data_IF_271562970547
#
_entry.id   IF_271562970547
#
_cell.length_a   1.000
_cell.length_b   1.000
_cell.length_c   1.000
_cell.angle_alpha   90.00
_cell.angle_beta   90.00
_cell.angle_gamma   90.00
#
_symmetry.space_group_name_H-M   'P 1'
#
loop_
_entity.id
_entity.type
_entity.pdbx_description
1 polymer ?
#
# COMPACT_ATOMS: atom_id res chain seq x y z
N UNK A 1 -13.06 14.65 -11.23
CA UNK A 1 -14.08 13.59 -9.55
C UNK A 1 -14.80 14.90 -9.16
N UNK A 2 -15.96 14.38 -8.35
CA UNK A 2 -16.72 15.13 -7.75
C UNK A 2 -16.99 14.56 -6.26
N UNK A 3 -17.16 15.39 -5.56
CA UNK A 3 -16.97 15.27 -4.04
C UNK A 3 -17.57 14.26 -3.68
N UNK A 4 -19.11 13.72 -3.60
CA UNK A 4 -19.40 12.36 -3.35
C UNK A 4 -18.49 11.69 -4.21
N UNK A 5 -18.25 11.35 -5.25
CA UNK A 5 -17.05 10.39 -5.32
C UNK A 5 -15.73 10.21 -4.32
N UNK A 6 -15.57 10.85 -4.79
CA UNK A 6 -13.97 10.69 -3.59
C UNK A 6 -14.18 10.35 -1.98
N UNK A 7 -15.70 11.25 -1.52
CA UNK A 7 -16.04 10.35 0.16
C UNK A 7 -16.48 8.67 -0.38
N UNK A 8 -16.87 8.34 -1.37
CA UNK A 8 -16.84 7.06 -1.50
C UNK A 8 -15.93 6.12 -1.68
N UNK A 9 -14.78 6.79 -2.48
CA UNK A 9 -13.23 6.12 -2.65
C UNK A 9 -12.87 6.23 -1.21
N UNK A 10 -12.72 7.40 -0.52
CA UNK A 10 -12.22 7.34 0.96
C UNK A 10 -13.06 6.18 1.78
N UNK A 11 -14.14 6.67 1.89
CA UNK A 11 -14.95 5.38 3.13
C UNK A 11 -14.63 3.92 2.66
N UNK A 12 -14.34 3.66 1.66
CA UNK A 12 -14.62 1.95 1.00
C UNK A 12 -13.08 1.53 1.61
N UNK A 13 -12.01 2.77 0.66
CA UNK A 13 -10.48 2.69 1.17
C UNK A 13 -10.41 1.94 2.91
N UNK A 14 -11.22 3.03 3.97
CA UNK A 14 -10.98 3.03 5.14
C UNK A 14 -11.64 1.69 5.27
N UNK A 15 -13.10 1.16 4.87
CA UNK A 15 -13.19 0.01 5.30
C UNK A 15 -12.52 -1.56 4.68
N UNK A 16 -11.94 -1.56 3.89
CA UNK A 16 -10.72 -1.78 3.14
C UNK A 16 -9.56 -2.09 4.13
N UNK A 17 -9.13 -1.13 4.87
CA UNK A 17 -7.89 -1.28 5.43
C UNK A 17 -8.06 -1.66 6.43
N UNK A 18 -9.12 -1.63 7.17
CA UNK A 18 -9.52 -1.98 8.61
C UNK A 18 -10.25 -3.29 8.46
N UNK A 19 -10.50 -4.13 7.40
CA UNK A 19 -10.67 -5.58 7.22
C UNK A 19 -9.45 -6.42 7.21
N UNK A 20 -8.37 -5.51 6.30
CA UNK A 20 -7.27 -6.33 5.76
C UNK A 20 -6.27 -5.87 7.24
N UNK A 21 -6.39 -5.15 8.31
CA UNK A 21 -5.83 -5.33 9.32
C UNK A 21 -6.51 -6.11 10.68
N UNK A 22 -8.00 -6.14 10.73
CA UNK A 22 -8.30 -7.23 11.70
C UNK A 22 -7.84 -8.85 10.99
N UNK A 23 -7.58 -9.05 9.38
CA UNK A 23 -7.31 -10.63 8.85
C UNK A 23 -5.91 -10.87 9.46
N UNK A 24 -5.33 -9.46 8.95
CA UNK A 24 -3.70 -9.94 8.96
C UNK A 24 -3.20 -10.28 10.20
N UNK A 25 -4.02 -9.24 11.86
CA UNK A 25 -3.63 -9.12 13.16
C UNK A 25 -4.18 -10.59 13.74
N UNK A 26 -5.86 -11.13 13.20
CA UNK A 26 -5.73 -12.24 13.52
C UNK A 26 -5.18 -13.62 13.43
N UNK A 27 -4.82 -13.78 11.88
CA UNK A 27 -3.98 -14.53 11.57
C UNK A 27 -2.43 -14.76 12.15
N UNK A 28 -2.09 -13.31 12.08
CA UNK A 28 -0.85 -13.31 13.40
C UNK A 28 -1.05 -14.05 14.46
N UNK A 29 -2.27 -13.74 15.27
CA UNK A 29 -2.45 -14.10 17.10
C UNK A 29 -2.98 -15.12 16.79
N UNK A 30 -3.56 -16.41 15.83
CA UNK A 30 -3.57 -17.38 15.56
C UNK A 30 -2.44 -18.54 15.26
N UNK A 31 -1.13 -17.52 14.40
CA UNK A 31 0.27 -18.50 14.16
C UNK A 31 0.94 -17.68 15.46
N UNK A 32 0.78 -16.99 15.57
CA UNK A 32 2.25 -16.61 17.29
C UNK A 32 1.43 -16.88 18.69
N UNK A 33 0.23 -16.84 19.01
CA UNK A 33 -0.21 -17.03 19.90
C UNK A 33 -0.24 -15.98 21.26
N UNK A 34 0.48 -14.95 21.03
CA UNK A 34 1.62 -13.97 21.65
C UNK A 34 0.30 -13.03 22.79
N UNK A 35 -0.66 -12.92 22.40
CA UNK A 35 -1.96 -12.16 23.24
C UNK A 35 -2.45 -13.69 23.82
N UNK A 36 -2.19 -13.44 25.17
CA UNK A 36 -3.31 -14.56 26.26
C UNK A 36 -4.76 -14.11 26.31
N UNK A 37 -5.78 -14.37 25.80
CA UNK A 37 -6.68 -13.43 25.70
C UNK A 37 -7.49 -14.47 27.00
N UNK A 38 -7.54 -13.73 28.16
CA UNK A 38 -8.46 -13.94 29.26
C UNK A 38 -9.83 -14.13 29.23
N UNK A 39 -10.62 -13.75 28.46
CA UNK A 39 -12.16 -13.53 28.47
C UNK A 39 -12.61 -13.11 26.78
N UNK A 40 -13.77 -13.26 26.54
CA UNK A 40 -14.42 -12.79 25.42
C UNK A 40 -14.29 -11.07 24.69
N UNK A 41 -13.92 -10.41 26.32
CA UNK A 41 -13.76 -9.14 26.06
C UNK A 41 -12.36 -8.72 25.78
N UNK A 42 -11.54 -9.44 25.76
CA UNK A 42 -10.09 -9.03 25.07
C UNK A 42 -9.99 -9.38 23.83
N UNK A 43 -11.15 -10.56 23.49
CA UNK A 43 -10.90 -10.51 21.81
C UNK A 43 -11.61 -9.15 21.37
N UNK A 44 -12.31 -9.48 21.59
CA UNK A 44 -13.40 -8.12 21.05
C UNK A 44 -12.48 -6.90 21.31
N UNK A 45 -12.19 -6.13 22.15
CA UNK A 45 -11.23 -5.05 22.17
C UNK A 45 -9.52 -5.51 21.41
N UNK A 46 -9.13 -6.36 21.50
CA UNK A 46 -8.12 -6.58 20.42
C UNK A 46 -8.91 -6.61 18.77
N UNK A 47 -10.02 -6.84 18.42
CA UNK A 47 -10.53 -6.42 16.79
C UNK A 47 -10.85 -4.80 16.91
N UNK A 48 -11.26 -4.38 17.97
CA UNK A 48 -11.44 -2.59 17.99
C UNK A 48 -10.04 -2.01 17.88
N UNK A 49 -9.19 -2.69 18.35
CA UNK A 49 -7.78 -2.15 18.13
C UNK A 49 -7.24 -2.27 16.51
N UNK A 50 -7.42 -3.35 16.37
CA UNK A 50 -6.93 -3.86 15.17
C UNK A 50 -8.00 -2.95 14.22
N UNK A 51 -9.06 -2.68 14.18
CA UNK A 51 -10.12 -1.78 13.29
C UNK A 51 -9.48 -0.36 13.13
N UNK A 52 -9.41 0.09 14.17
CA UNK A 52 -9.08 1.33 14.41
C UNK A 52 -7.23 1.50 13.56
N UNK A 53 -6.67 0.51 14.23
CA UNK A 53 -5.02 0.49 13.14
C UNK A 53 -5.59 0.82 11.71
N UNK A 54 -5.85 -0.26 11.23
CA UNK A 54 -6.31 -0.22 9.73
C UNK A 54 -7.18 0.99 9.28
N UNK A 55 -7.99 1.74 10.08
CA UNK A 55 -8.60 2.97 9.36
C UNK A 55 -7.05 3.93 9.59
N UNK A 56 -6.23 4.08 10.63
CA UNK A 56 -5.13 4.90 10.36
C UNK A 56 -4.03 4.54 9.70
N UNK A 57 -3.65 3.10 8.65
CA UNK A 57 -3.02 2.94 7.86
C UNK A 57 -4.09 3.17 6.30
N UNK A 58 -5.32 3.30 6.46
CA UNK A 58 -5.99 3.32 5.02
C UNK A 58 -5.62 5.36 4.93
N UNK A 59 -5.93 5.94 5.85
CA UNK A 59 -6.10 7.41 5.93
C UNK A 59 -4.47 7.42 5.72
N UNK A 60 -2.87 6.99 5.91
CA UNK A 60 -1.88 7.57 5.44
C UNK A 60 -1.47 6.79 3.88
N UNK A 61 -2.19 5.46 3.32
CA UNK A 61 -2.39 5.54 2.14
C UNK A 61 -3.12 6.26 1.51
N UNK A 62 -4.17 7.23 1.59
CA UNK A 62 -5.03 8.18 0.29
C UNK A 62 -3.84 9.06 0.65
N UNK A 63 -3.25 9.67 1.24
CA UNK A 63 -2.24 11.01 1.75
C UNK A 63 -1.27 10.84 0.51
N UNK A 64 -0.60 9.37 0.89
CA UNK A 64 0.06 8.71 -0.52
C UNK A 64 -0.32 8.80 -1.76
N UNK A 65 -1.67 8.01 -2.16
CA UNK A 65 -2.63 8.20 -2.62
C UNK A 65 -3.03 9.72 -3.84
N UNK A 66 -3.20 10.54 -3.54
CA UNK A 66 -3.40 11.76 -3.57
C UNK A 66 -2.12 12.29 -3.87
N UNK A 67 -1.18 12.37 -3.32
CA UNK A 67 0.55 12.81 -3.50
C UNK A 67 0.68 12.02 -5.09
N UNK A 68 0.84 10.96 -5.10
CA UNK A 68 1.20 10.61 -6.44
C UNK A 68 -0.05 11.15 -7.38
N UNK A 69 -1.39 11.46 -7.58
CA UNK A 69 -2.41 11.81 -8.31
C UNK A 69 -1.30 13.19 -8.79
N UNK A 70 -1.28 13.99 -7.32
CA UNK A 70 -0.88 15.35 -8.50
C UNK A 70 0.77 15.46 -8.53
N UNK A 71 1.70 14.55 -8.07
CA UNK A 71 2.79 14.41 -8.78
C UNK A 71 2.81 13.81 -10.58
N UNK A 72 1.91 12.42 -10.59
CA UNK A 72 1.53 12.15 -12.21
C UNK A 72 0.85 12.89 -12.54
N UNK A 73 0.03 13.88 -12.61
CA UNK A 73 -0.36 14.63 -13.46
C UNK A 73 0.61 16.28 -13.59
N UNK A 74 1.37 16.54 -12.94
CA UNK A 74 1.87 17.64 -13.21
C UNK A 74 3.05 17.16 -13.68
N UNK A 75 3.70 15.59 -13.72
CA UNK A 75 4.57 15.43 -14.54
C UNK A 75 4.39 15.03 -16.29
N UNK A 76 3.44 14.51 -16.47
CA UNK A 76 2.91 14.98 -17.57
C UNK A 76 2.77 16.03 -18.24
N UNK A 77 2.51 17.47 -17.65
CA UNK A 77 2.57 18.54 -18.19
C UNK A 77 3.69 18.65 -18.71
N UNK A 78 4.81 18.39 -17.65
CA UNK A 78 6.08 18.50 -17.52
C UNK A 78 6.71 17.81 -18.92
N UNK A 79 7.38 16.81 -18.86
CA UNK A 79 7.79 15.55 -19.36
C UNK A 79 6.51 14.45 -20.83
N UNK A 80 7.22 14.24 -21.62
CA UNK A 80 7.07 13.37 -22.37
C UNK A 80 6.39 12.22 -22.05
N UNK A 81 5.31 11.17 -22.16
CA UNK A 81 4.77 10.27 -21.75
C UNK A 81 5.64 9.37 -21.27
N UNK A 82 6.13 9.32 -22.39
CA UNK A 82 7.43 8.19 -22.65
C UNK A 82 8.54 7.89 -21.83
N UNK A 83 8.80 9.26 -21.35
CA UNK A 83 9.73 10.03 -20.54
C UNK A 83 9.69 9.82 -18.97
N UNK A 84 8.15 10.09 -18.74
CA UNK A 84 7.84 10.22 -17.66
C UNK A 84 7.90 8.57 -17.28
N UNK A 85 7.59 7.51 -18.13
CA UNK A 85 6.89 6.02 -17.79
C UNK A 85 8.90 5.91 -17.12
N UNK A 86 10.05 5.78 -18.55
CA UNK A 86 10.79 5.98 -17.51
C UNK A 86 11.19 6.16 -16.18
N UNK A 87 11.28 7.82 -16.14
CA UNK A 87 11.24 8.03 -14.55
C UNK A 87 10.63 6.79 -13.74
N UNK A 88 9.45 6.88 -13.73
CA UNK A 88 8.20 6.05 -12.99
C UNK A 88 9.33 4.38 -12.71
N UNK A 89 9.63 4.05 -13.61
CA UNK A 89 10.47 2.65 -13.13
C UNK A 89 11.95 2.52 -13.30
N UNK A 90 12.67 3.74 -12.88
CA UNK A 90 13.83 3.82 -12.25
C UNK A 90 13.81 4.11 -11.08
N UNK A 91 12.50 4.73 -10.19
CA UNK A 91 12.25 5.76 -9.16
C UNK A 91 11.54 4.06 -8.80
N UNK A 92 11.13 2.96 -9.11
CA UNK A 92 10.49 1.49 -8.71
C UNK A 92 11.72 1.19 -8.52
N UNK A 93 12.74 1.17 -9.21
CA UNK A 93 13.71 0.39 -9.37
C UNK A 93 14.41 0.55 -7.64
N UNK A 94 14.65 1.88 -7.71
CA UNK A 94 15.54 2.58 -6.69
C UNK A 94 14.75 2.44 -5.48
N UNK A 95 13.38 2.20 -5.32
CA UNK A 95 12.82 2.51 -3.83
C UNK A 95 13.11 1.11 -3.55
N UNK A 96 12.79 -0.27 -4.67
CA UNK A 96 13.32 -1.26 -4.18
C UNK A 96 14.88 -1.77 -3.58
N UNK A 97 15.61 -1.12 -4.95
CA UNK A 97 16.77 -1.59 -3.68
C UNK A 97 16.84 -0.42 -2.63
N UNK A 98 16.35 0.41 -2.14
CA UNK A 98 16.24 1.25 -1.02
C UNK A 98 15.66 -0.24 0.26
N UNK A 99 14.58 -0.70 0.13
CA UNK A 99 14.38 -1.35 1.36
C UNK A 99 15.13 -3.15 0.91
N UNK A 100 15.58 -3.39 -0.25
CA UNK A 100 15.87 -4.91 -0.39
C UNK A 100 17.47 -4.83 0.47
N UNK A 101 17.88 -3.72 -0.26
CA UNK A 101 19.53 -3.61 0.32
C UNK A 101 19.88 -2.54 1.27
N UNK A 102 19.95 -0.92 0.79
CA UNK A 102 20.39 -0.24 1.24
C UNK A 102 19.87 -0.39 3.04
N UNK A 103 19.02 -0.55 3.34
CA UNK A 103 18.23 -0.62 4.72
C UNK A 103 19.21 -1.62 5.68
N UNK A 104 19.59 -2.43 4.89
CA UNK A 104 20.51 -3.71 6.05
C UNK A 104 21.54 -3.36 5.73
N UNK A 105 22.26 -2.94 4.91
CA UNK A 105 23.74 -2.82 4.77
C UNK A 105 23.66 -1.77 5.63
N UNK A 106 23.25 -0.17 5.57
CA UNK A 106 23.35 1.01 6.59
C UNK A 106 23.21 0.84 8.18
N UNK A 107 21.82 -0.58 8.25
CA UNK A 107 21.54 -0.61 9.45
C UNK A 107 21.90 -1.20 10.88
N UNK A 108 22.81 -1.82 10.30
CA UNK A 108 23.70 -2.95 11.09
C UNK A 108 22.91 -4.07 12.16
N UNK A 109 21.76 -4.25 11.56
CA UNK A 109 20.62 -5.56 11.77
C UNK A 109 20.95 -6.85 10.98
N UNK A 110 20.95 -7.99 11.70
CA UNK A 110 20.68 -9.08 11.12
C UNK A 110 19.56 -9.42 10.23
N UNK A 111 18.89 -8.66 9.93
CA UNK A 111 17.63 -8.33 9.18
C UNK A 111 17.52 -8.77 7.62
N UNK A 112 18.93 -8.96 6.91
CA UNK A 112 18.58 -8.74 5.39
C UNK A 112 17.61 -9.69 4.82
N UNK A 113 17.26 -10.86 5.19
CA UNK A 113 16.38 -11.87 4.76
C UNK A 113 14.79 -11.43 4.57
N UNK A 114 14.85 -10.73 5.98
CA UNK A 114 12.93 -9.99 6.46
C UNK A 114 12.92 -9.04 5.57
N UNK A 115 14.03 -8.43 5.32
CA UNK A 115 13.98 -6.88 4.57
C UNK A 115 14.11 -7.58 2.93
N UNK A 116 14.72 -8.43 2.62
CA UNK A 116 14.27 -9.35 0.84
C UNK A 116 12.84 -9.48 0.80
N UNK A 117 12.23 -10.21 1.68
CA UNK A 117 10.92 -11.12 1.82
C UNK A 117 9.95 -9.85 1.60
N UNK A 118 10.02 -8.59 2.53
CA UNK A 118 9.22 -7.09 2.36
C UNK A 118 9.18 -7.10 0.26
N UNK A 119 10.76 -6.38 0.27
CA UNK A 119 10.64 -6.21 -1.10
C UNK A 119 9.77 -7.00 -1.82
N UNK A 120 10.36 -8.25 -2.06
CA UNK A 120 9.87 -9.32 -2.68
C UNK A 120 8.49 -9.25 -3.19
N UNK A 121 7.68 -9.40 -1.71
CA UNK A 121 6.00 -9.20 -1.63
C UNK A 121 5.52 -7.89 -2.62
N UNK A 122 5.98 -6.75 -2.11
CA UNK A 122 5.54 -5.71 -2.41
C UNK A 122 5.58 -5.98 -4.20
N UNK A 123 6.66 -6.28 -4.52
CA UNK A 123 6.88 -6.64 -6.27
C UNK A 123 5.89 -6.95 -6.60
N UNK A 124 5.98 -8.67 -5.79
CA UNK A 124 5.00 -9.85 -6.44
C UNK A 124 3.63 -9.07 -6.55
N UNK A 125 3.57 -8.56 -5.83
CA UNK A 125 1.65 -7.46 -5.52
C UNK A 125 1.73 -6.66 -6.56
N UNK A 126 2.53 -5.69 -6.83
CA UNK A 126 2.66 -4.77 -8.13
C UNK A 126 2.58 -5.65 -9.49
N UNK A 127 3.19 -6.52 -9.60
CA UNK A 127 3.09 -7.15 -10.61
C UNK A 127 1.60 -7.32 -11.15
N UNK A 128 0.85 -8.07 -9.89
CA UNK A 128 -0.62 -8.93 -10.07
C UNK A 128 -1.06 -7.68 -10.34
N UNK A 129 -1.42 -6.71 -9.51
CA UNK A 129 -2.23 -5.15 -9.46
C UNK A 129 -1.80 -4.58 -10.75
N UNK A 130 -0.96 -4.97 -11.10
CA UNK A 130 -0.96 -4.02 -12.59
C UNK A 130 -1.42 -4.62 -13.49
N UNK A 131 -1.20 -6.17 -13.28
CA UNK A 131 -2.06 -7.21 -14.53
C UNK A 131 -3.01 -6.92 -14.32
N UNK A 132 -4.10 -7.13 -13.39
CA UNK A 132 -5.11 -6.45 -13.42
C UNK A 132 -5.89 -5.33 -13.68
N UNK A 133 -4.60 -4.10 -13.21
CA UNK A 133 -5.68 -2.57 -14.07
C UNK A 133 -5.24 -2.65 -15.05
N UNK A 134 -4.00 -3.23 -15.63
CA UNK A 134 -4.07 -3.42 -17.57
C UNK A 134 -5.48 -4.04 -18.10
N UNK A 135 -5.47 -5.22 -17.78
CA UNK A 135 -6.64 -6.13 -18.20
C UNK A 135 -8.07 -4.87 -17.93
N UNK A 136 -8.42 -4.44 -17.32
CA UNK A 136 -9.47 -3.93 -17.12
C UNK A 136 -9.30 -2.31 -17.54
N UNK A 137 -8.10 -1.78 -17.53
CA UNK A 137 -8.18 -0.45 -18.43
C UNK A 137 -7.46 -0.31 -19.84
N UNK A 138 -6.32 -0.57 -19.84
CA UNK A 138 -5.55 0.07 -21.34
C UNK A 138 -4.19 -0.85 -21.10
N UNK A 139 -3.41 -1.56 -21.45
CA UNK A 139 -1.72 -1.24 -21.46
C UNK A 139 -0.84 -0.99 -20.77
N UNK A 140 -1.21 1.05 -21.44
CA UNK A 140 -0.45 1.61 -20.84
C UNK A 140 -0.61 1.86 -19.57
N UNK A 141 -1.25 1.62 -18.61
CA UNK A 141 -1.49 1.85 -17.28
C UNK A 141 -0.88 0.90 -16.34
N UNK A 142 -0.14 -0.01 -16.72
CA UNK A 142 0.93 -1.17 -16.60
C UNK A 142 2.03 -0.20 -15.77
N UNK A 143 2.81 0.65 -16.51
CA UNK A 143 4.65 1.36 -15.57
C UNK A 143 3.92 1.99 -14.22
N UNK A 144 2.84 3.14 -14.32
CA UNK A 144 2.11 3.96 -13.76
C UNK A 144 1.41 2.51 -12.49
N UNK A 145 1.05 2.13 -11.97
CA UNK A 145 0.62 1.03 -11.58
C UNK A 145 1.30 0.23 -10.87
N UNK A 146 2.80 -0.26 -11.66
CA UNK A 146 3.96 -0.80 -10.75
C UNK A 146 4.13 0.21 -9.63
N UNK A 147 5.02 1.62 -10.48
CA UNK A 147 5.33 2.35 -9.96
C UNK A 147 4.49 2.99 -8.39
N UNK A 148 3.18 3.11 -8.29
CA UNK A 148 2.47 3.37 -7.42
C UNK A 148 1.93 2.17 -6.39
N UNK A 149 2.17 1.02 -6.74
CA UNK A 149 2.25 -0.22 -5.88
C UNK A 149 3.84 -0.41 -5.44
N UNK A 150 4.71 -0.02 -6.02
CA UNK A 150 6.05 0.13 -5.34
C UNK A 150 6.55 1.28 -4.54
N UNK A 151 7.27 2.24 -5.14
CA UNK A 151 7.95 3.21 -4.98
C UNK A 151 6.97 4.18 -3.71
N UNK A 152 6.28 3.95 -4.35
CA UNK A 152 5.07 5.12 -3.33
C UNK A 152 4.45 4.14 -2.52
N UNK A 153 4.02 3.25 -2.20
CA UNK A 153 4.03 2.31 -0.97
C UNK A 153 5.01 1.55 -0.12
N UNK A 154 6.23 1.91 -0.85
CA UNK A 154 7.81 1.81 0.15
C UNK A 154 8.17 3.31 0.61
N UNK A 155 7.72 4.09 0.10
CA UNK A 155 7.87 5.29 0.70
C UNK A 155 6.59 5.69 1.54
N UNK A 156 5.37 4.98 1.80
CA UNK A 156 4.67 4.73 2.84
C UNK A 156 4.74 4.50 3.68
N UNK A 157 5.20 3.03 3.22
CA UNK A 157 6.10 2.01 4.07
C UNK A 157 7.20 2.95 5.44
N UNK A 158 8.18 3.32 4.85
CA UNK A 158 9.11 4.39 5.49
C UNK A 158 8.23 5.56 6.33
N UNK A 159 7.81 6.31 5.74
CA UNK A 159 6.99 7.50 6.31
C UNK A 159 6.37 6.81 7.05
N UNK A 160 5.27 5.86 7.16
CA UNK A 160 4.19 5.96 7.96
C UNK A 160 4.39 5.49 9.37
N UNK A 161 5.35 4.80 9.64
CA UNK A 161 5.31 4.10 11.17
C UNK A 161 6.56 3.15 11.22
N UNK A 162 7.80 4.31 11.66
CA UNK A 162 8.77 3.59 12.68
C UNK A 162 8.62 3.01 13.73
N UNK A 163 8.16 1.77 13.49
CA UNK A 163 7.38 0.07 14.56
C UNK A 163 8.86 -0.58 14.19
N UNK A 164 10.27 -0.11 15.08
CA UNK A 164 11.31 -0.61 15.41
C UNK A 164 11.44 -2.18 15.80
N UNK A 165 10.75 -3.30 15.14
CA UNK A 165 10.02 -4.10 15.30
C UNK A 165 9.68 -5.32 14.03
N UNK A 166 10.69 -6.30 14.06
CA UNK A 166 10.28 -7.11 12.13
C UNK A 166 8.99 -7.71 12.15
N UNK A 167 8.19 -8.22 13.38
CA UNK A 167 7.24 -8.56 13.41
C UNK A 167 5.91 -7.44 13.19
N UNK A 168 6.12 -5.94 13.23
CA UNK A 168 4.98 -5.48 13.24
C UNK A 168 4.93 -4.71 11.45
N UNK A 169 6.06 -4.83 11.13
CA UNK A 169 5.93 -4.48 9.21
C UNK A 169 5.16 -5.36 8.60
N UNK A 170 4.84 -6.64 9.13
CA UNK A 170 3.73 -7.17 8.32
C UNK A 170 2.14 -6.68 9.22
N UNK A 171 2.41 -5.99 10.04
CA UNK A 171 0.96 -5.44 10.19
C UNK A 171 0.47 -4.34 9.90
N UNK A 172 1.64 -3.42 9.63
CA UNK A 172 1.51 -2.11 8.35
C UNK A 172 1.57 -2.74 6.97
N UNK A 173 2.27 -3.79 6.81
CA UNK A 173 2.34 -4.00 5.01
C UNK A 173 1.46 -4.16 4.47
N UNK A 174 0.48 -5.03 5.52
CA UNK A 174 -1.07 -5.63 4.55
C UNK A 174 -1.84 -4.86 4.43
N UNK A 175 -2.35 -4.03 5.61
CA UNK A 175 -3.64 -3.11 5.51
C UNK A 175 -2.98 -1.93 4.35
N UNK A 176 -1.58 -1.58 4.29
CA UNK A 176 -1.06 -0.84 3.18
C UNK A 176 -1.47 -0.82 1.59
N UNK A 177 -1.09 -2.15 1.34
CA UNK A 177 -0.69 -3.13 0.03
C UNK A 177 -2.61 -3.09 -0.52
N UNK A 178 -3.05 -3.65 0.38
CA UNK A 178 -4.47 -3.42 0.54
C UNK A 178 -5.24 -2.73 -0.08
N UNK A 179 -5.02 -1.66 0.29
CA UNK A 179 -5.50 0.04 0.48
C UNK A 179 -4.96 0.88 -0.65
N UNK A 180 -3.79 0.47 -1.32
CA UNK A 180 -2.86 1.10 -2.40
C UNK A 180 -3.77 -0.04 -4.12
N UNK A 181 -3.62 -1.04 -3.25
CA UNK A 181 -4.02 -1.52 -4.52
C UNK A 181 -5.84 -1.88 -5.04
N UNK A 182 -6.78 -1.30 -3.67
CA UNK A 182 -7.98 -1.18 -3.87
C UNK A 182 -7.90 0.23 -4.53
N UNK A 183 -7.57 1.21 -4.04
CA UNK A 183 -7.67 3.00 -4.89
C UNK A 183 -6.96 2.78 -6.49
N UNK A 184 -6.36 1.98 -6.33
CA UNK A 184 -5.13 1.92 -8.03
C UNK A 184 -6.34 1.16 -9.02
N UNK A 185 -6.96 0.18 -8.12
CA UNK A 185 -7.87 -1.02 -9.02
C UNK A 185 -8.76 -0.49 -9.36
N UNK A 186 -9.63 0.57 -8.23
CA UNK A 186 -10.72 1.07 -8.75
C UNK A 186 -11.17 2.48 -9.42
N UNK A 187 -9.65 3.47 -9.21
CA UNK A 187 -9.23 4.71 -9.90
C UNK A 187 -10.03 4.90 -11.10
N UNK A 188 -10.55 4.06 -12.20
CA UNK A 188 -10.89 4.20 -13.20
C UNK A 188 -12.73 4.06 -13.31
N UNK A 189 -12.84 3.70 -12.68
CA UNK A 189 -14.17 3.34 -12.41
C UNK A 189 -14.89 4.87 -12.14
N UNK A 190 -14.42 5.25 -10.68
CA UNK A 190 -14.39 6.38 -9.97
C UNK A 190 -14.26 7.98 -11.61
N UNK A 191 -13.11 7.51 -11.91
CA UNK A 191 -12.87 8.26 -13.35
C UNK A 191 -13.88 8.72 -14.44
N UNK A 192 -14.19 7.53 -14.46
CA UNK A 192 -15.43 6.61 -16.06
C UNK A 192 -16.49 7.15 -15.99
N UNK A 193 -16.99 7.36 -14.29
CA UNK A 193 -18.47 7.36 -14.29
C UNK A 193 -19.09 8.01 -14.98
N UNK A 194 -20.12 8.25 -15.99
CA UNK A 194 -20.46 8.91 -16.86
C UNK A 194 -21.37 9.94 -16.02
N UNK A 195 -21.79 11.22 -16.47
CA UNK A 195 -22.74 12.13 -15.74
C UNK A 195 -23.94 11.52 -16.21
N UNK A 196 -24.46 10.59 -15.13
CA UNK A 196 -26.30 10.69 -15.64
C UNK A 196 -27.23 12.46 -15.01
#
# INVERSE_FOLDING_TARGET
>A
MNLKRWMTLFWKTLLAGSIAAIVAGVLLQFGSGIIKFKGPADYLFYLVILFGYGLMVSVYSQLGFFAYMILNYTAIGVFPKKVWQYIQLVLAVLALLEVMFFRSFVGKENSQFSDLIVGISILVVAVVVAYFKAKATNPTAWIPTIFFMTAITIVELVGGLKIGVNNATVFILVPLIVCNAYQILILHKVLNAKKS
#
